data_IF_712930622858
#
_entry.id   IF_712930622858
#
_cell.length_a   1.000
_cell.length_b   1.000
_cell.length_c   1.000
_cell.angle_alpha   90.00
_cell.angle_beta   90.00
_cell.angle_gamma   90.00
#
_symmetry.space_group_name_H-M   'P 1'
#
loop_
_entity.id
_entity.type
_entity.pdbx_description
1 polymer ?
#
# COMPACT_ATOMS: atom_id res chain seq x y z
N UNK A 1 7.29 -45.43 -10.56
CA UNK A 1 7.83 -44.96 -9.84
C UNK A 1 8.60 -43.37 -10.41
N UNK A 2 9.04 -43.26 -12.03
CA UNK A 2 9.31 -41.85 -12.67
C UNK A 2 8.24 -41.08 -12.32
N UNK A 3 6.89 -41.09 -12.50
CA UNK A 3 6.09 -40.11 -12.14
C UNK A 3 5.58 -39.83 -11.14
N UNK A 4 5.99 -40.35 -9.77
CA UNK A 4 6.20 -39.95 -8.69
C UNK A 4 7.55 -39.31 -7.74
N UNK A 5 8.50 -39.64 -8.62
CA UNK A 5 9.59 -38.72 -8.30
C UNK A 5 9.48 -37.30 -9.02
N UNK A 6 9.01 -37.25 -10.27
CA UNK A 6 8.87 -35.95 -11.00
C UNK A 6 7.65 -35.08 -9.92
N UNK A 7 6.55 -35.60 -9.59
CA UNK A 7 5.83 -34.80 -8.45
C UNK A 7 6.27 -34.16 -7.42
N UNK A 8 6.97 -35.38 -6.90
CA UNK A 8 8.57 -34.60 -5.56
C UNK A 8 8.92 -33.40 -5.74
N UNK A 9 9.44 -33.86 -6.86
CA UNK A 9 10.30 -32.60 -8.17
C UNK A 9 9.95 -31.34 -7.68
N UNK A 10 8.72 -31.34 -8.65
CA UNK A 10 7.61 -30.44 -8.65
C UNK A 10 6.89 -29.76 -7.48
N UNK A 11 6.60 -30.54 -6.46
CA UNK A 11 6.58 -29.81 -5.14
C UNK A 11 7.43 -29.08 -4.36
N UNK A 12 8.57 -29.54 -4.49
CA UNK A 12 9.88 -29.11 -4.19
C UNK A 12 10.34 -28.13 -4.92
N UNK A 13 10.13 -27.69 -5.97
CA UNK A 13 10.66 -26.59 -6.87
C UNK A 13 9.27 -25.57 -6.48
N UNK A 14 8.26 -25.55 -6.48
CA UNK A 14 7.15 -24.70 -5.68
C UNK A 14 6.96 -24.40 -4.48
N UNK A 15 7.45 -25.36 -3.45
CA UNK A 15 7.83 -24.67 -2.20
C UNK A 15 9.00 -23.68 -2.02
N UNK A 16 10.17 -24.37 -2.36
CA UNK A 16 11.17 -23.29 -3.33
C UNK A 16 10.93 -22.12 -4.03
N UNK A 17 10.30 -22.23 -4.75
CA UNK A 17 9.69 -20.30 -5.63
C UNK A 17 9.34 -20.31 -4.61
N UNK A 18 8.00 -20.72 -3.46
CA UNK A 18 6.98 -20.16 -2.70
C UNK A 18 7.93 -19.61 -1.62
N UNK A 19 9.02 -20.18 -0.90
CA UNK A 19 9.75 -19.83 -0.32
C UNK A 19 10.71 -18.12 -0.63
N UNK A 20 11.14 -18.48 -1.69
CA UNK A 20 11.82 -17.41 -3.15
C UNK A 20 11.22 -16.05 -2.80
N UNK A 21 9.64 -16.07 -3.17
CA UNK A 21 8.91 -15.37 -3.21
C UNK A 21 8.50 -14.35 -1.89
N UNK A 22 8.03 -15.03 -0.85
CA UNK A 22 8.26 -14.80 0.48
C UNK A 22 9.18 -14.05 0.71
N UNK A 23 10.19 -14.87 0.54
CA UNK A 23 11.89 -14.06 1.31
C UNK A 23 12.58 -12.77 0.42
N UNK A 24 11.43 -12.71 -1.14
CA UNK A 24 12.19 -11.23 -1.81
C UNK A 24 10.89 -10.46 -1.87
N UNK A 25 9.80 -10.90 -1.31
CA UNK A 25 8.38 -10.10 -1.41
C UNK A 25 8.37 -8.60 -0.96
N UNK A 26 9.32 -9.24 0.76
CA UNK A 26 9.63 -7.94 1.54
C UNK A 26 10.50 -6.49 1.16
N UNK A 27 11.34 -7.36 -0.43
CA UNK A 27 12.22 -6.51 -0.79
C UNK A 27 11.07 -5.58 -2.05
N UNK A 28 9.89 -6.31 -2.42
CA UNK A 28 9.15 -5.18 -3.61
C UNK A 28 8.53 -4.69 -2.96
N UNK A 29 8.11 -4.82 -1.84
CA UNK A 29 7.02 -3.77 -1.04
C UNK A 29 7.69 -2.58 -0.21
N UNK A 30 9.31 -2.37 -0.16
CA UNK A 30 10.02 -1.25 0.02
C UNK A 30 9.29 -0.26 -0.20
N UNK A 31 8.29 0.87 0.33
CA UNK A 31 7.93 2.01 -0.45
C UNK A 31 8.96 3.06 -0.10
N UNK A 32 9.17 3.43 -1.65
CA UNK A 32 10.01 4.82 -1.40
C UNK A 32 10.31 5.65 -0.26
N UNK A 33 10.81 5.87 0.54
CA UNK A 33 11.20 6.53 1.82
C UNK A 33 11.65 8.39 1.08
N UNK A 34 10.41 9.12 1.54
CA UNK A 34 10.22 10.36 0.76
C UNK A 34 11.54 11.46 1.61
N UNK A 35 11.86 12.37 0.95
CA UNK A 35 12.94 13.47 1.37
C UNK A 35 14.48 13.28 0.74
N UNK A 36 15.01 14.21 0.97
CA UNK A 36 16.47 14.26 0.76
C UNK A 36 17.46 12.68 -0.22
N UNK A 37 17.55 13.54 -1.20
CA UNK A 37 18.41 12.35 -1.85
C UNK A 37 19.62 11.89 -1.12
N UNK A 38 19.96 10.94 -1.07
CA UNK A 38 21.42 10.19 -0.36
C UNK A 38 22.25 10.31 -1.37
N UNK A 39 23.12 11.79 -0.98
CA UNK A 39 24.24 11.42 -1.36
C UNK A 39 24.97 10.40 -0.22
N UNK A 40 25.36 9.33 -0.62
CA UNK A 40 26.11 8.48 -0.37
C UNK A 40 26.56 8.64 1.26
N UNK A 41 25.90 8.32 2.29
CA UNK A 41 26.67 9.40 3.69
C UNK A 41 27.85 7.97 3.42
N UNK A 42 29.25 8.94 3.32
CA UNK A 42 30.64 8.54 3.83
C UNK A 42 31.03 9.09 4.92
N UNK A 43 30.08 8.07 5.81
CA UNK A 43 30.27 8.63 7.10
C UNK A 43 30.70 6.75 7.81
N UNK A 44 31.93 6.46 8.10
CA UNK A 44 32.82 6.19 8.54
C UNK A 44 32.02 5.75 9.78
N UNK A 45 32.05 4.54 10.31
CA UNK A 45 31.99 3.42 11.61
C UNK A 45 31.29 4.04 13.06
N UNK A 46 30.50 5.11 12.49
CA UNK A 46 29.81 5.66 13.74
C UNK A 46 28.56 4.66 13.92
N UNK A 47 28.05 4.53 14.92
CA UNK A 47 26.89 3.87 15.55
C UNK A 47 26.09 4.79 15.21
N UNK A 48 24.97 4.16 14.24
CA UNK A 48 23.76 5.09 13.51
C UNK A 48 22.27 5.59 14.62
N UNK A 49 22.95 5.47 15.72
CA UNK A 49 21.46 5.35 16.86
C UNK A 49 21.12 6.58 16.85
N UNK A 50 20.03 6.86 17.74
CA UNK A 50 19.15 7.82 17.53
C UNK A 50 18.64 8.83 18.33
N UNK A 51 19.72 8.63 19.50
CA UNK A 51 18.95 9.26 21.00
C UNK A 51 18.32 10.38 20.95
N UNK A 52 17.07 10.74 21.80
CA UNK A 52 16.82 12.08 21.68
C UNK A 52 17.51 13.27 22.18
N UNK A 53 18.30 13.24 22.98
CA UNK A 53 19.58 14.02 23.32
C UNK A 53 20.67 14.29 21.96
N UNK A 54 20.84 13.76 21.52
CA UNK A 54 21.42 14.02 20.26
C UNK A 54 21.68 15.11 19.59
N UNK A 55 22.59 15.77 19.75
CA UNK A 55 22.91 17.79 19.21
C UNK A 55 22.89 17.27 17.62
N UNK A 56 21.96 17.25 16.66
CA UNK A 56 21.97 16.10 15.60
C UNK A 56 20.99 17.56 14.82
N UNK A 57 21.18 18.20 13.69
CA UNK A 57 20.02 18.91 12.73
C UNK A 57 18.84 18.08 12.64
N UNK A 58 18.25 18.74 12.05
CA UNK A 58 16.77 17.83 11.19
C UNK A 58 17.26 16.84 9.95
N UNK A 59 17.99 17.36 9.23
CA UNK A 59 18.44 16.93 7.82
C UNK A 59 19.39 15.51 8.60
N UNK A 60 20.26 15.77 9.48
CA UNK A 60 20.90 14.30 10.02
C UNK A 60 20.00 13.35 10.63
N UNK A 61 19.20 14.04 11.49
CA UNK A 61 17.75 12.74 11.46
C UNK A 61 16.97 12.21 10.42
N UNK A 62 16.71 12.69 9.82
CA UNK A 62 16.46 12.68 8.29
C UNK A 62 16.53 11.21 7.90
N UNK A 63 18.45 11.82 7.16
CA UNK A 63 18.86 10.90 6.46
C UNK A 63 19.61 9.24 7.23
N UNK A 64 19.66 9.59 9.06
CA UNK A 64 20.31 8.57 9.51
C UNK A 64 18.45 7.88 9.63
N UNK A 65 17.53 8.21 9.83
CA UNK A 65 16.17 7.20 9.85
C UNK A 65 16.56 6.37 8.54
N UNK A 66 16.41 7.69 6.90
CA UNK A 66 16.38 6.81 5.80
C UNK A 66 17.60 5.48 5.52
N UNK A 67 18.93 5.81 6.52
CA UNK A 67 19.94 4.75 6.51
C UNK A 67 19.29 3.34 7.05
N UNK A 68 19.02 3.71 8.35
CA UNK A 68 18.15 2.17 9.48
C UNK A 68 17.57 1.60 8.88
N UNK A 69 15.93 2.39 8.32
CA UNK A 69 14.96 1.73 7.62
C UNK A 69 15.51 0.60 6.45
N UNK A 70 16.60 1.16 5.64
CA UNK A 70 17.57 0.52 4.43
C UNK A 70 17.91 -0.42 5.00
N UNK A 71 18.64 -0.56 5.52
CA UNK A 71 18.60 -2.06 6.47
C UNK A 71 18.03 -2.70 7.67
N UNK A 72 17.09 -2.41 7.55
CA UNK A 72 15.94 -3.17 8.31
C UNK A 72 15.78 -2.75 9.63
N UNK A 73 16.07 -1.49 9.99
CA UNK A 73 16.62 -1.13 11.54
C UNK A 73 15.78 -0.37 11.69
N UNK A 74 14.40 -0.99 11.77
CA UNK A 74 13.08 0.00 11.73
C UNK A 74 13.02 0.47 13.10
N UNK A 75 13.17 0.14 13.99
CA UNK A 75 12.99 0.69 15.69
C UNK A 75 13.82 1.94 15.77
N UNK A 76 14.72 2.30 15.40
CA UNK A 76 15.85 3.20 15.30
C UNK A 76 15.32 4.04 14.07
N UNK A 77 14.95 3.32 12.68
CA UNK A 77 14.40 4.53 11.79
C UNK A 77 13.48 4.94 12.68
N UNK A 78 12.44 4.59 12.88
CA UNK A 78 11.07 5.36 13.56
C UNK A 78 11.53 6.24 14.95
N UNK A 79 12.73 6.45 15.91
CA UNK A 79 12.86 7.54 16.70
C UNK A 79 13.55 8.17 16.03
N UNK A 80 14.66 7.72 14.96
CA UNK A 80 15.02 9.31 14.31
C UNK A 80 14.34 10.14 13.27
N UNK A 81 13.48 9.61 12.96
CA UNK A 81 12.19 10.18 12.19
C UNK A 81 10.94 11.15 13.20
N UNK A 82 10.83 10.50 14.34
CA UNK A 82 10.30 11.46 15.65
C UNK A 82 11.36 12.46 15.55
N UNK A 83 12.47 12.23 15.67
CA UNK A 83 13.20 13.30 16.54
C UNK A 83 13.24 14.43 14.90
N UNK A 84 13.27 14.19 13.65
CA UNK A 84 13.45 14.62 12.70
C UNK A 84 12.01 15.62 13.08
N UNK A 85 10.88 15.17 13.17
CA UNK A 85 9.71 15.69 13.19
C UNK A 85 9.59 16.81 14.21
N UNK A 86 10.02 16.66 15.22
CA UNK A 86 10.31 17.55 16.43
C UNK A 86 11.10 18.56 16.14
N UNK A 87 11.96 18.47 15.45
CA UNK A 87 13.38 19.17 15.13
C UNK A 87 13.03 20.34 13.84
N UNK A 88 12.42 19.55 12.86
CA UNK A 88 11.91 20.25 11.79
C UNK A 88 10.58 21.33 12.09
N UNK A 89 10.01 21.06 13.08
CA UNK A 89 8.39 21.92 13.97
C UNK A 89 9.27 23.46 14.25
N UNK A 90 10.01 22.85 15.53
CA UNK A 90 11.05 23.63 15.80
C UNK A 90 11.85 25.10 14.96
N UNK A 91 12.27 24.55 13.57
CA UNK A 91 12.56 25.79 12.83
C UNK A 91 11.34 26.12 11.49
N UNK A 92 9.95 25.85 12.26
CA UNK A 92 9.04 25.92 11.49
C UNK A 92 8.80 25.35 9.69
N UNK A 93 9.76 23.98 9.67
CA UNK A 93 9.34 23.81 8.35
C UNK A 93 8.38 22.74 8.50
N UNK A 94 7.46 22.91 8.44
CA UNK A 94 6.27 21.53 8.34
C UNK A 94 6.01 20.65 7.49
N UNK A 95 6.56 21.04 6.22
CA UNK A 95 6.51 20.22 5.18
C UNK A 95 7.55 19.28 5.20
N UNK A 96 8.85 19.03 5.25
CA UNK A 96 9.58 18.28 5.99
C UNK A 96 9.42 17.07 7.26
N UNK A 97 9.01 18.32 8.34
CA UNK A 97 8.12 17.47 9.51
C UNK A 97 7.08 16.54 8.85
N UNK A 98 6.39 17.03 7.72
CA UNK A 98 5.07 15.74 7.61
C UNK A 98 6.12 14.63 6.97
N UNK A 99 6.91 14.97 5.99
CA UNK A 99 7.80 13.81 5.13
C UNK A 99 7.97 12.96 6.18
N UNK A 100 8.63 12.98 6.94
CA UNK A 100 9.64 12.20 7.91
C UNK A 100 8.57 11.83 8.87
N UNK A 101 7.08 11.99 9.11
CA UNK A 101 6.42 11.76 10.06
C UNK A 101 5.62 10.35 9.13
N UNK A 102 5.49 10.02 7.77
CA UNK A 102 5.34 9.81 6.88
C UNK A 102 6.53 8.58 6.85
N UNK A 103 7.42 8.92 6.73
CA UNK A 103 8.66 8.08 6.67
C UNK A 103 8.62 7.74 7.83
N UNK A 104 8.19 7.81 8.96
CA UNK A 104 7.71 7.24 10.55
C UNK A 104 6.89 5.60 10.42
N UNK A 105 5.52 6.50 9.62
CA UNK A 105 4.79 5.20 9.52
C UNK A 105 4.66 3.85 8.82
N UNK A 106 5.70 4.42 7.53
CA UNK A 106 6.13 3.14 6.73
C UNK A 106 7.29 2.27 7.40
N UNK A 107 7.82 3.05 8.51
CA UNK A 107 8.54 1.73 9.40
C UNK A 107 7.84 1.47 9.92
N UNK A 108 6.70 1.67 10.76
CA UNK A 108 5.99 1.12 11.59
C UNK A 108 5.01 -0.06 10.78
N UNK A 109 4.50 0.31 9.51
CA UNK A 109 4.46 -0.59 8.99
C UNK A 109 5.15 -1.65 8.88
N UNK A 110 6.82 -1.71 8.35
CA UNK A 110 7.48 -2.42 7.88
C UNK A 110 7.52 -3.53 9.56
N UNK A 111 7.07 -3.32 10.42
CA UNK A 111 6.86 -3.87 11.63
C UNK A 111 5.95 -4.68 12.58
N UNK A 112 4.84 -4.40 11.24
CA UNK A 112 3.38 -4.59 11.18
C UNK A 112 2.51 -4.07 12.18
N UNK A 113 3.29 -2.54 12.69
CA UNK A 113 2.41 -1.79 13.51
C UNK A 113 1.27 -1.27 13.07
N UNK A 114 0.12 -1.04 12.35
CA UNK A 114 -0.23 -1.03 11.60
C UNK A 114 -1.13 0.19 12.02
N UNK A 115 -1.95 -0.23 13.38
CA UNK A 115 -2.46 1.14 14.50
C UNK A 115 -1.69 2.29 14.32
N UNK A 116 -0.57 1.77 15.02
CA UNK A 116 0.52 3.04 15.19
C UNK A 116 0.61 3.93 14.31
N UNK A 117 1.47 3.05 12.97
CA UNK A 117 1.27 4.26 11.65
C UNK A 117 0.08 4.69 10.74
N UNK A 118 -1.37 4.02 11.41
CA UNK A 118 -2.61 5.23 11.24
C UNK A 118 -2.75 6.42 12.19
N UNK A 119 -2.12 6.49 13.53
CA UNK A 119 -1.76 7.44 14.40
C UNK A 119 -0.88 8.34 13.59
N UNK A 120 0.12 7.95 13.97
CA UNK A 120 1.02 8.96 12.93
C UNK A 120 0.76 9.46 11.40
N UNK A 121 0.15 8.62 10.64
CA UNK A 121 -0.58 9.75 9.54
C UNK A 121 -1.81 10.35 9.52
N UNK A 122 -2.44 10.06 10.95
CA UNK A 122 -4.02 10.97 11.13
C UNK A 122 -3.36 11.90 11.55
N UNK A 123 -2.56 12.24 12.48
CA UNK A 123 -2.27 13.20 13.09
C UNK A 123 -2.13 14.35 11.83
N UNK A 124 -0.89 13.96 11.06
CA UNK A 124 -1.21 15.30 9.32
C UNK A 124 -2.42 15.59 9.59
N UNK A 125 -3.48 15.27 9.85
CA UNK A 125 -4.93 15.85 9.46
C UNK A 125 -5.57 16.32 10.25
N UNK A 126 -5.20 16.45 11.86
CA UNK A 126 -5.44 17.05 12.92
C UNK A 126 -6.51 15.54 13.55
N UNK A 127 -6.12 14.40 13.63
CA UNK A 127 -6.92 13.60 14.02
C UNK A 127 -5.40 12.72 15.04
N UNK A 128 -5.65 12.48 16.33
CA UNK A 128 -4.82 12.01 17.09
C UNK A 128 -5.15 9.76 16.82
N UNK A 129 -6.22 9.66 16.82
CA UNK A 129 -6.80 8.65 17.63
C UNK A 129 -7.25 8.06 16.61
N UNK A 130 -6.86 6.75 15.93
CA UNK A 130 -6.98 5.82 14.83
C UNK A 130 -7.98 4.83 14.83
N UNK A 131 -7.96 4.36 15.99
CA UNK A 131 -9.20 3.14 16.66
C UNK A 131 -10.68 4.27 16.89
N UNK A 132 -10.08 5.38 17.48
CA UNK A 132 -11.99 5.99 17.73
C UNK A 132 -12.47 6.48 15.84
N UNK A 133 -11.10 6.90 15.35
CA UNK A 133 -11.46 7.37 14.23
C UNK A 133 -12.28 6.37 13.23
N UNK A 134 -11.89 5.10 13.83
CA UNK A 134 -12.38 3.81 12.78
C UNK A 134 -13.52 3.25 13.36
N UNK A 135 -13.83 3.00 14.54
CA UNK A 135 -14.77 2.52 15.18
C UNK A 135 -16.22 3.36 15.85
N UNK A 136 -16.18 4.62 15.43
CA UNK A 136 -17.30 5.61 15.75
C UNK A 136 -17.50 6.03 14.58
N UNK A 137 -18.89 5.85 14.10
CA UNK A 137 -19.43 5.80 13.09
C UNK A 137 -19.86 7.55 12.99
N UNK A 138 -20.16 7.97 13.75
CA UNK A 138 -20.13 9.97 13.18
C UNK A 138 -18.82 9.80 13.22
N UNK A 139 -17.28 9.90 13.73
CA UNK A 139 -16.27 10.47 13.38
C UNK A 139 -15.74 9.82 12.15
N UNK A 140 -16.24 8.39 11.78
CA UNK A 140 -15.65 7.78 10.34
C UNK A 140 -16.95 8.85 9.55
N UNK A 141 -17.82 8.80 9.58
CA UNK A 141 -18.82 10.36 8.42
C UNK A 141 -18.56 11.29 8.38
N UNK A 142 -17.65 12.27 9.33
CA UNK A 142 -16.89 13.27 9.44
C UNK A 142 -15.64 13.56 8.80
N UNK A 143 -14.94 12.29 8.41
CA UNK A 143 -13.88 12.06 8.15
C UNK A 143 -13.60 11.86 6.57
N UNK A 144 -15.41 11.27 6.43
CA UNK A 144 -15.01 10.99 4.75
C UNK A 144 -16.09 12.43 4.15
N UNK A 145 -16.57 12.70 4.65
CA UNK A 145 -17.58 14.37 4.34
C UNK A 145 -16.12 15.43 4.14
N UNK A 146 -14.82 15.31 4.69
CA UNK A 146 -13.96 16.15 4.34
C UNK A 146 -13.23 15.80 2.79
N UNK A 147 -13.48 14.89 2.01
CA UNK A 147 -13.35 14.21 0.75
C UNK A 147 -14.38 14.51 0.03
N UNK A 148 -15.69 15.16 0.39
CA UNK A 148 -16.78 15.33 -0.37
C UNK A 148 -17.10 17.04 -0.35
N UNK A 149 -16.64 17.55 0.66
CA UNK A 149 -16.40 18.93 -0.01
C UNK A 149 -15.64 19.73 -0.33
N UNK A 150 -15.39 20.99 -0.75
CA UNK A 150 -14.51 21.55 -1.66
C UNK A 150 -13.87 21.45 -0.70
N UNK A 151 -13.96 22.38 0.70
CA UNK A 151 -12.97 23.15 1.44
C UNK A 151 -12.40 22.07 2.22
N UNK A 152 -13.23 21.08 3.11
CA UNK A 152 -12.31 20.01 3.02
C UNK A 152 -11.03 19.32 2.12
N UNK A 153 -11.69 18.80 0.87
CA UNK A 153 -10.68 18.47 -0.17
C UNK A 153 -9.12 19.41 0.32
N UNK A 154 -9.89 20.74 -0.16
CA UNK A 154 -8.45 21.88 -0.18
C UNK A 154 -7.61 21.81 0.93
N UNK A 155 -8.17 21.93 1.84
CA UNK A 155 -7.14 21.28 3.18
C UNK A 155 -5.97 20.50 3.31
N UNK A 156 -7.26 19.25 2.63
CA UNK A 156 -6.53 17.64 2.26
C UNK A 156 -5.55 17.63 1.39
N UNK A 157 -5.72 18.08 0.11
CA UNK A 157 -4.54 18.09 -0.70
C UNK A 157 -3.92 19.52 -0.74
N UNK A 158 -3.59 20.15 -0.02
CA UNK A 158 -3.13 21.39 0.54
C UNK A 158 -1.51 21.07 -0.14
N UNK A 159 -0.66 19.93 0.55
CA UNK A 159 0.21 20.26 -0.10
C UNK A 159 1.08 18.89 -0.58
N UNK A 160 1.91 18.80 -2.08
CA UNK A 160 2.57 17.29 -1.84
C UNK A 160 2.75 16.19 -0.87
N UNK A 161 3.20 16.50 0.15
CA UNK A 161 3.31 16.14 1.69
C UNK A 161 2.17 15.05 2.35
N UNK A 162 1.49 16.55 2.40
CA UNK A 162 -0.34 15.77 2.16
C UNK A 162 -1.14 14.84 1.19
N UNK A 163 -0.57 15.12 0.45
CA UNK A 163 -1.24 14.33 -0.55
C UNK A 163 -0.23 12.79 -0.77
N UNK A 164 1.17 12.98 -0.57
CA UNK A 164 1.57 11.44 -0.19
C UNK A 164 1.43 10.73 1.11
N UNK A 165 0.81 11.32 2.53
CA UNK A 165 0.74 11.15 3.56
C UNK A 165 -0.45 10.42 3.39
N UNK A 166 -1.69 10.95 2.37
CA UNK A 166 -3.30 10.37 2.05
C UNK A 166 -3.14 8.95 1.67
N UNK A 167 -1.81 9.15 0.50
CA UNK A 167 -2.16 7.99 0.10
C UNK A 167 -1.56 6.63 0.85
N UNK A 168 -0.64 6.71 1.74
CA UNK A 168 0.00 6.22 2.68
C UNK A 168 -0.99 5.68 3.67
N UNK A 169 -1.90 6.34 4.17
CA UNK A 169 -2.58 6.30 4.96
C UNK A 169 -4.07 5.77 4.21
N UNK A 170 -4.00 5.67 3.14
CA UNK A 170 -4.87 4.94 2.17
C UNK A 170 -4.41 3.26 2.46
N UNK A 171 -3.08 3.34 1.97
CA UNK A 171 -2.55 1.41 2.43
C UNK A 171 -2.43 1.30 3.37
N UNK A 172 -2.39 2.24 4.84
CA UNK A 172 -2.38 1.56 5.96
C UNK A 172 -4.00 0.97 6.70
N UNK A 173 -4.98 2.34 6.24
CA UNK A 173 -6.43 1.60 6.31
C UNK A 173 -6.80 0.20 5.33
N UNK A 174 -6.13 0.01 4.33
CA UNK A 174 -6.29 -1.12 3.35
C UNK A 174 -6.19 -2.27 4.26
N UNK A 175 -4.64 -1.92 4.82
CA UNK A 175 -4.07 -3.12 5.97
C UNK A 175 -4.88 -3.63 7.08
N UNK A 176 -5.52 -2.73 7.72
CA UNK A 176 -6.31 -2.50 8.91
C UNK A 176 -8.02 -3.13 8.44
N UNK A 177 -8.01 -3.35 7.14
CA UNK A 177 -9.26 -4.24 6.44
C UNK A 177 -10.29 -2.63 6.26
N UNK A 178 -10.16 -1.92 6.82
CA UNK A 178 -10.80 -0.97 6.46
C UNK A 178 -10.67 -0.04 4.79
N UNK A 179 -11.21 -1.38 4.18
CA UNK A 179 -11.23 -1.18 2.65
C UNK A 179 -12.15 0.01 2.12
N UNK A 180 -13.20 0.42 2.53
CA UNK A 180 -14.08 1.66 2.26
C UNK A 180 -13.10 2.87 2.47
N UNK A 181 -12.60 3.18 3.61
CA UNK A 181 -11.67 4.30 3.96
C UNK A 181 -10.27 4.26 2.78
N UNK A 182 -9.81 3.30 2.57
CA UNK A 182 -8.80 2.88 1.45
C UNK A 182 -9.15 3.47 0.18
N UNK A 183 -10.47 2.44 -0.06
CA UNK A 183 -10.93 2.76 -1.63
C UNK A 183 -11.13 4.57 -2.00
N UNK A 184 -12.24 4.98 -0.87
CA UNK A 184 -12.71 6.59 -0.57
C UNK A 184 -11.48 7.52 -1.11
N UNK A 185 -10.03 7.28 -0.37
CA UNK A 185 -8.90 8.26 -0.15
C UNK A 185 -8.54 8.21 -1.41
N UNK A 186 -8.07 7.00 -2.50
CA UNK A 186 -7.38 6.35 -3.13
C UNK A 186 -7.60 7.18 -4.30
N UNK A 187 -8.85 6.42 -4.68
CA UNK A 187 -9.87 7.29 -5.85
C UNK A 187 -10.14 8.84 -5.79
N UNK A 188 -10.26 9.64 -4.54
CA UNK A 188 -10.13 10.63 -5.05
C UNK A 188 -8.95 11.14 -5.28
N UNK A 189 -7.78 11.18 -4.96
CA UNK A 189 -6.45 10.86 -5.30
C UNK A 189 -5.84 10.71 -6.39
N UNK A 190 -6.65 9.85 -6.80
CA UNK A 190 -6.76 8.97 -8.42
C UNK A 190 -6.88 10.12 -9.62
N UNK A 191 -8.43 10.71 -8.95
CA UNK A 191 -9.30 11.60 -9.74
C UNK A 191 -9.05 13.07 -9.82
N UNK A 192 -7.82 13.59 -8.68
CA UNK A 192 -7.54 14.87 -8.34
C UNK A 192 -6.52 15.53 -9.48
N UNK A 193 -6.64 16.57 -9.60
CA UNK A 193 -5.75 17.07 -10.84
C UNK A 193 -4.96 17.98 -9.99
N UNK A 194 -4.49 17.98 -8.56
CA UNK A 194 -3.47 18.39 -7.69
C UNK A 194 -2.83 17.31 -7.62
N UNK A 195 -2.36 16.16 -8.08
CA UNK A 195 -1.48 15.01 -7.53
C UNK A 195 -0.48 15.32 -8.81
N UNK A 196 0.82 15.33 -8.75
CA UNK A 196 1.84 15.07 -9.17
C UNK A 196 1.96 14.18 -10.01
N UNK A 197 2.48 14.11 -11.02
CA UNK A 197 2.59 13.01 -12.41
C UNK A 197 3.38 11.85 -11.85
N UNK A 198 4.55 12.07 -11.14
CA UNK A 198 5.06 11.47 -10.19
C UNK A 198 4.69 10.38 -9.35
N UNK A 199 3.33 10.81 -8.90
CA UNK A 199 2.64 10.19 -7.97
C UNK A 199 1.55 9.17 -8.39
N UNK A 200 1.06 9.65 -9.62
CA UNK A 200 -0.12 9.43 -9.70
C UNK A 200 -0.05 7.97 -10.37
N UNK A 201 0.98 7.13 -10.55
CA UNK A 201 1.43 5.75 -11.12
C UNK A 201 1.24 4.73 -9.93
N UNK A 202 2.01 5.58 -8.75
CA UNK A 202 1.66 4.59 -7.28
C UNK A 202 0.10 4.81 -6.80
N UNK A 203 -0.27 5.80 -7.12
CA UNK A 203 -1.88 5.61 -6.23
C UNK A 203 -2.79 4.96 -7.34
N UNK A 204 -2.33 5.10 -8.53
CA UNK A 204 -3.49 4.19 -9.12
C UNK A 204 -2.95 2.53 -9.06
N UNK A 205 -1.73 2.38 -8.55
CA UNK A 205 -1.86 0.80 -8.18
C UNK A 205 -1.77 0.37 -6.77
N UNK A 206 -2.14 1.59 -5.98
CA UNK A 206 -2.42 1.20 -4.64
C UNK A 206 -4.23 0.91 -4.46
N UNK A 207 -4.12 2.20 -5.44
CA UNK A 207 -5.96 1.96 -5.70
C UNK A 207 -6.66 0.35 -6.18
N UNK A 208 -6.05 0.08 -7.54
CA UNK A 208 -5.66 -1.30 -7.99
C UNK A 208 -5.44 -2.48 -6.95
N UNK A 209 -4.55 -2.28 -5.77
CA UNK A 209 -4.48 -3.13 -5.18
C UNK A 209 -5.63 -3.23 -3.59
N UNK A 210 -6.61 -2.05 -3.48
CA UNK A 210 -7.21 -2.00 -2.46
C UNK A 210 -8.49 -2.89 -3.13
N UNK A 211 -8.60 -2.60 -4.83
CA UNK A 211 -9.95 -2.89 -5.34
C UNK A 211 -9.84 -4.52 -5.35
N UNK A 212 -8.35 -4.77 -5.46
CA UNK A 212 -8.35 -6.77 -5.63
C UNK A 212 -8.73 -7.27 -4.01
N UNK A 213 -8.37 -6.20 -2.88
CA UNK A 213 -8.62 -6.40 -1.60
C UNK A 213 -10.23 -6.97 -1.75
N UNK A 214 -10.80 -5.89 -2.49
CA UNK A 214 -12.23 -5.57 -2.19
C UNK A 214 -12.90 -7.49 -2.74
N UNK A 215 -12.48 -7.54 -3.67
CA UNK A 215 -12.72 -8.66 -4.89
C UNK A 215 -12.39 -9.74 -3.70
N UNK A 216 -11.17 -9.87 -2.74
CA UNK A 216 -11.26 -10.75 -2.44
C UNK A 216 -11.56 -11.25 -1.19
N UNK A 217 -12.34 -10.05 -0.13
CA UNK A 217 -13.47 -9.70 0.01
C UNK A 217 -14.73 -10.49 -0.14
N UNK A 218 -15.43 -10.44 -1.22
CA UNK A 218 -16.63 -10.64 -2.19
C UNK A 218 -16.29 -12.02 -2.34
N UNK A 219 -15.32 -12.73 -2.76
CA UNK A 219 -15.20 -13.99 -2.97
C UNK A 219 -15.12 -15.29 -1.65
N UNK A 220 -14.99 -14.49 -0.32
CA UNK A 220 -15.24 -14.80 0.90
C UNK A 220 -16.20 -14.52 1.60
N UNK A 221 -17.14 -13.91 1.45
CA UNK A 221 -18.47 -13.68 1.16
C UNK A 221 -18.91 -14.75 0.72
N UNK A 222 -19.29 -14.95 -0.72
CA UNK A 222 -19.79 -15.66 -1.35
C UNK A 222 -19.26 -17.48 -0.79
N UNK A 223 -18.27 -17.64 -0.51
CA UNK A 223 -17.75 -19.13 -0.46
C UNK A 223 -18.41 -19.32 1.09
N UNK A 224 -18.95 -18.22 2.29
CA UNK A 224 -19.39 -18.31 3.36
C UNK A 224 -21.10 -18.82 2.96
N UNK A 225 -21.82 -17.81 2.19
CA UNK A 225 -23.12 -17.45 1.81
C UNK A 225 -23.90 -17.75 0.75
N UNK A 226 -23.15 -17.93 -0.35
CA UNK A 226 -23.32 -18.53 -1.84
C UNK A 226 -24.25 -17.41 -2.44
N UNK A 227 -24.69 -16.11 -1.91
CA UNK A 227 -25.18 -15.28 -2.44
C UNK A 227 -24.92 -14.51 -4.00
N UNK A 228 -25.48 -14.97 -5.03
CA UNK A 228 -24.75 -14.08 -6.31
C UNK A 228 -24.02 -12.69 -6.43
N UNK A 229 -24.82 -12.05 -6.02
CA UNK A 229 -24.36 -10.36 -5.15
C UNK A 229 -22.67 -9.87 -5.29
N UNK A 230 -22.22 -11.39 -4.32
CA UNK A 230 -20.61 -11.22 -3.76
C UNK A 230 -20.15 -12.05 -4.93
N UNK A 231 -20.62 -12.94 -5.42
CA UNK A 231 -19.63 -13.59 -6.79
C UNK A 231 -19.69 -12.55 -7.96
N UNK A 232 -21.19 -11.44 -8.39
CA UNK A 232 -20.67 -10.34 -9.43
C UNK A 232 -20.02 -9.67 -9.17
N UNK A 233 -19.82 -9.30 -7.40
CA UNK A 233 -18.46 -8.16 -6.99
C UNK A 233 -17.47 -8.50 -6.98
N UNK A 234 -17.54 -9.63 -6.96
CA UNK A 234 -15.88 -9.95 -6.66
C UNK A 234 -15.20 -10.19 -8.56
N UNK A 235 -15.98 -10.60 -9.14
CA UNK A 235 -15.58 -10.57 -10.71
C UNK A 235 -15.38 -9.18 -11.10
N UNK A 236 -16.19 -8.13 -10.87
CA UNK A 236 -16.10 -6.83 -10.90
C UNK A 236 -15.28 -6.36 -10.61
N UNK A 237 -15.02 -6.33 -9.15
CA UNK A 237 -13.25 -6.04 -8.41
C UNK A 237 -12.46 -6.36 -9.35
N UNK A 238 -12.17 -7.99 -9.72
CA UNK A 238 -10.80 -8.37 -10.19
C UNK A 238 -10.88 -7.59 -11.28
N UNK A 239 -11.73 -7.60 -12.74
CA UNK A 239 -12.37 -6.87 -13.44
C UNK A 239 -11.21 -5.80 -13.38
N UNK A 240 -11.86 -4.57 -12.93
CA UNK A 240 -11.35 -3.30 -12.29
C UNK A 240 -10.05 -3.23 -12.09
N UNK A 241 -9.54 -4.09 -11.35
CA UNK A 241 -7.47 -4.13 -10.62
C UNK A 241 -7.66 -4.22 -12.12
N UNK A 242 -7.64 -5.78 -12.53
CA UNK A 242 -6.62 -5.63 -13.91
C UNK A 242 -6.99 -4.74 -14.37
N UNK A 243 -7.44 -3.92 -15.05
CA UNK A 243 -7.91 -2.72 -15.64
C UNK A 243 -6.89 -1.76 -15.57
N UNK A 244 -6.98 -1.15 -14.21
CA UNK A 244 -5.87 -0.54 -13.32
C UNK A 244 -4.52 -0.62 -13.41
N UNK A 245 -4.19 -2.14 -13.40
CA UNK A 245 -2.84 -2.82 -13.25
C UNK A 245 -1.98 -3.08 -14.88
N UNK A 246 -3.45 -2.64 -15.50
CA UNK A 246 -3.19 -2.93 -17.43
C UNK A 246 -2.52 -1.19 -17.47
N UNK A 247 -3.09 -0.29 -17.06
CA UNK A 247 -2.81 1.30 -17.52
C UNK A 247 -1.69 1.11 -16.56
N UNK A 248 -1.22 0.82 -15.47
CA UNK A 248 -0.02 1.44 -14.58
C UNK A 248 1.13 0.80 -15.73
N UNK A 249 0.75 -0.19 -16.07
CA UNK A 249 2.24 -1.25 -17.09
C UNK A 249 2.48 -0.77 -18.02
N UNK A 250 1.42 0.27 -18.48
CA UNK A 250 1.74 0.78 -20.15
C UNK A 250 2.50 2.36 -20.07
N UNK A 251 2.71 2.62 -18.92
CA UNK A 251 3.02 4.02 -18.72
C UNK A 251 4.66 3.89 -18.81
N UNK A 252 4.73 4.81 -19.88
CA UNK A 252 6.02 5.00 -20.63
C UNK A 252 6.71 5.66 -20.12
N UNK A 253 8.01 5.31 -19.45
CA UNK A 253 8.73 6.21 -18.41
C UNK A 253 10.03 6.43 -19.69
N UNK A 254 10.46 7.65 -20.21
CA UNK A 254 11.08 8.45 -21.18
C UNK A 254 12.64 8.53 -20.75
N UNK A 255 12.97 7.45 -19.15
CA UNK A 255 14.01 7.80 -19.04
C UNK A 255 14.30 6.25 -18.83
N UNK A 256 15.44 6.27 -20.20
CA UNK A 256 16.57 5.17 -20.62
C UNK A 256 16.22 3.74 -19.15
N UNK A 257 16.17 2.88 -20.37
CA UNK A 257 16.33 1.27 -20.26
C UNK A 257 16.29 0.68 -19.42
N UNK A 258 14.90 0.46 -18.29
CA UNK A 258 14.42 -0.40 -17.24
C UNK A 258 13.45 -0.26 -16.73
N UNK A 259 11.80 -1.09 -16.68
CA UNK A 259 10.62 -0.79 -16.70
C UNK A 259 10.79 -0.03 -14.94
N UNK A 260 10.63 0.91 -14.71
CA UNK A 260 10.26 1.26 -13.02
C UNK A 260 9.57 0.28 -12.38
N UNK A 261 10.15 0.11 -10.98
CA UNK A 261 9.74 -0.77 -10.37
C UNK A 261 8.52 -0.48 -9.93
N UNK A 262 7.22 0.40 -10.08
CA UNK A 262 6.41 0.23 -10.07
C UNK A 262 5.55 -0.09 -11.27
N UNK A 263 5.94 -0.46 -12.26
CA UNK A 263 5.36 -1.26 -13.21
C UNK A 263 5.95 -2.18 -13.19
N UNK A 264 6.53 -3.23 -13.01
CA UNK A 264 7.05 -4.36 -12.74
C UNK A 264 5.86 -5.09 -11.45
N UNK A 265 6.16 -4.07 -10.34
CA UNK A 265 5.01 -4.46 -9.30
C UNK A 265 3.22 -4.65 -10.06
N UNK A 266 3.08 -3.72 -10.56
CA UNK A 266 2.04 -3.44 -11.90
C UNK A 266 1.47 -5.02 -12.60
N UNK A 267 2.68 -5.24 -13.18
CA UNK A 267 2.60 -6.52 -14.11
C UNK A 267 2.24 -7.80 -13.07
N UNK A 268 3.67 -8.14 -11.94
CA UNK A 268 3.27 -8.94 -10.99
C UNK A 268 1.54 -8.91 -10.33
N UNK A 269 1.18 -7.96 -10.16
CA UNK A 269 -0.34 -7.85 -9.36
C UNK A 269 -1.34 -8.84 -10.43
N UNK A 270 -1.18 -8.08 -12.09
CA UNK A 270 -1.93 -8.32 -12.43
C UNK A 270 -1.94 -9.98 -12.91
N UNK A 271 -0.78 -10.60 -12.84
CA UNK A 271 -0.64 -12.08 -13.18
C UNK A 271 -1.60 -12.16 -12.17
N UNK A 272 -1.24 -12.45 -10.66
CA UNK A 272 -1.51 -12.75 -9.49
C UNK A 272 -3.03 -12.67 -9.50
N UNK A 273 -3.62 -11.37 -10.17
CA UNK A 273 -5.20 -11.51 -9.45
C UNK A 273 -5.94 -12.50 -10.65
N UNK A 274 -5.14 -12.48 -11.90
CA UNK A 274 -5.59 -13.97 -13.09
C UNK A 274 -5.86 -15.05 -12.09
N UNK A 275 -4.72 -15.62 -11.50
CA UNK A 275 -4.28 -16.57 -11.09
C UNK A 275 -5.18 -16.61 -9.75
N UNK A 276 -5.28 -15.70 -9.06
CA UNK A 276 -6.24 -16.14 -8.11
C UNK A 276 -7.78 -16.08 -8.65
N UNK A 277 -8.09 -15.56 -9.07
CA UNK A 277 -9.49 -15.77 -10.03
C UNK A 277 -10.02 -17.12 -10.59
N UNK A 278 -8.94 -17.39 -11.41
CA UNK A 278 -8.97 -18.58 -12.34
C UNK A 278 -9.08 -19.79 -11.11
N UNK A 279 -8.17 -19.89 -9.95
CA UNK A 279 -8.38 -20.55 -8.94
C UNK A 279 -9.75 -20.87 -8.10
N UNK A 280 -10.03 -19.75 -7.94
CA UNK A 280 -11.87 -19.32 -7.06
C UNK A 280 -12.47 -19.75 -8.19
N UNK A 281 -12.43 -19.52 -9.33
CA UNK A 281 -13.49 -19.90 -9.93
C UNK A 281 -13.55 -21.61 -10.25
N UNK A 282 -12.55 -22.14 -10.30
CA UNK A 282 -12.50 -23.63 -10.37
C UNK A 282 -13.12 -24.29 -9.46
N UNK A 283 -12.74 -23.71 -8.61
CA UNK A 283 -13.51 -23.97 -6.92
C UNK A 283 -14.69 -24.14 -6.97
N UNK A 284 -15.32 -22.79 -7.39
CA UNK A 284 -16.35 -22.44 -7.21
C UNK A 284 -17.28 -23.16 -8.27
N UNK A 285 -17.00 -23.62 -9.55
CA UNK A 285 -17.50 -24.81 -10.40
C UNK A 285 -17.81 -25.66 -9.79
N UNK A 286 -16.84 -26.34 -9.36
CA UNK A 286 -16.63 -28.14 -8.68
C UNK A 286 -17.78 -27.82 -7.60
N UNK A 287 -17.74 -26.66 -6.61
CA UNK A 287 -18.58 -26.77 -5.88
C UNK A 287 -20.34 -26.50 -6.21
N UNK A 288 -20.25 -25.94 -7.25
CA UNK A 288 -21.65 -25.49 -7.78
C UNK A 288 -22.50 -26.21 -9.12
N UNK A 289 -21.18 -27.29 -9.08
CA UNK A 289 -21.59 -28.20 -10.36
C UNK A 289 -23.06 -29.17 -9.58
N UNK A 290 -23.34 -29.13 -8.44
CA UNK A 290 -24.81 -29.35 -7.59
C UNK A 290 -25.64 -28.11 -8.32
N UNK A 291 -25.34 -26.86 -8.60
CA UNK A 291 -26.79 -25.85 -8.82
C UNK A 291 -26.47 -24.77 -9.95
N UNK A 292 -27.09 -25.41 -10.89
CA UNK A 292 -27.59 -24.62 -12.45
C UNK A 292 -26.54 -23.59 -12.01
N UNK A 293 -25.48 -23.70 -13.36
CA UNK A 293 -24.25 -22.70 -14.16
C UNK A 293 -24.52 -21.30 -14.24
N UNK A 294 -23.76 -20.78 -13.12
CA UNK A 294 -23.17 -19.64 -12.79
C UNK A 294 -22.19 -18.61 -13.51
N UNK A 295 -21.25 -19.31 -14.37
CA UNK A 295 -20.54 -19.07 -14.94
C UNK A 295 -20.86 -18.19 -16.74
N UNK A 296 -21.88 -18.69 -17.14
CA UNK A 296 -22.44 -18.59 -18.47
C UNK A 296 -22.19 -16.56 -18.32
N UNK A 297 -22.22 -15.89 -18.04
CA UNK A 297 -22.26 -14.84 -17.93
C UNK A 297 -20.80 -13.76 -17.94
N UNK A 298 -19.70 -14.59 -17.85
CA UNK A 298 -18.37 -14.29 -17.48
C UNK A 298 -17.41 -15.15 -18.44
N UNK A 299 -17.42 -15.79 -19.28
CA UNK A 299 -17.07 -16.40 -20.24
C UNK A 299 -16.37 -15.60 -21.89
N UNK A 300 -17.03 -14.68 -21.27
CA UNK A 300 -16.77 -13.36 -22.51
C UNK A 300 -15.17 -12.39 -22.09
N UNK A 301 -15.01 -12.33 -21.17
CA UNK A 301 -13.64 -11.88 -20.28
C UNK A 301 -12.09 -11.96 -20.67
N UNK A 302 -12.11 -13.27 -20.68
CA UNK A 302 -10.75 -14.07 -20.67
C UNK A 302 -10.80 -15.43 -22.32
#
# INVERSE_FOLDING_TARGET
>A
MHKLYQKTIYLALLTLLGLLLAFILPILTSSKVIGVQSQILQQTNQELSCPKTANLTPEDFSLRGKYNYQVARFDEAINCWKNAVDAYRQVNNEEEAINNQINQSLAEQAIGFYPRACNTLLQIYGIEDCISQIQDEEKRKQFRERFDKPEGLIKLLSTPAKVAGLRILGNVFRGLGELDLSYKILLTLANSTNTLPQQAEAIWLDLGNTIRTLSNREQDFYNRNQQSENLNCAFTYANVADIIYQQVSRVQNLAINSPDLTQLQAQLNRLSIVLDLIDWQDKVSKETQTKENIFQQFSNIY
#
